data_IF_324589107139
#
_entry.id   IF_324589107139
#
_cell.length_a   1.000
_cell.length_b   1.000
_cell.length_c   1.000
_cell.angle_alpha   90.00
_cell.angle_beta   90.00
_cell.angle_gamma   90.00
#
_symmetry.space_group_name_H-M   'P 1'
#
loop_
_entity.id
_entity.type
_entity.pdbx_description
1 polymer ?
#
# COMPACT_ATOMS: atom_id res chain seq x y z
N UNK A 1 -26.36 -26.85 55.98
CA UNK A 1 -26.59 -28.46 55.52
C UNK A 1 -24.67 -28.07 55.23
N UNK A 2 -23.89 -29.01 55.47
CA UNK A 2 -22.51 -28.93 55.10
C UNK A 2 -22.31 -30.35 54.21
N UNK A 3 -21.62 -30.64 53.49
CA UNK A 3 -21.03 -31.83 52.79
C UNK A 3 -19.73 -31.34 52.33
N UNK A 4 -18.49 -31.67 52.89
CA UNK A 4 -17.76 -32.35 52.78
C UNK A 4 -17.16 -33.17 51.41
N UNK A 5 -15.82 -32.40 51.14
CA UNK A 5 -14.57 -32.81 50.80
C UNK A 5 -14.45 -34.56 50.71
N UNK A 6 -14.23 -35.16 49.61
CA UNK A 6 -13.53 -36.85 49.29
C UNK A 6 -13.22 -36.53 47.99
N UNK A 7 -11.84 -36.37 48.07
CA UNK A 7 -10.82 -36.19 46.80
C UNK A 7 -10.65 -38.10 46.06
N UNK A 8 -10.01 -37.73 45.28
CA UNK A 8 -9.41 -38.76 44.43
C UNK A 8 -8.02 -39.01 43.31
N UNK A 9 -7.01 -38.45 43.82
CA UNK A 9 -5.78 -38.68 43.11
C UNK A 9 -6.00 -39.67 42.41
N UNK A 10 -5.60 -39.22 41.03
CA UNK A 10 -5.50 -39.95 39.94
C UNK A 10 -3.99 -39.64 39.14
N UNK A 11 -3.08 -40.41 39.60
CA UNK A 11 -1.73 -39.96 38.48
C UNK A 11 -2.41 -40.48 36.90
N UNK A 12 -2.11 -39.58 36.16
CA UNK A 12 -2.11 -39.70 34.89
C UNK A 12 -0.32 -39.33 33.76
N UNK A 13 0.29 -40.63 33.72
CA UNK A 13 1.44 -40.28 32.86
C UNK A 13 1.30 -40.56 31.76
N UNK A 14 2.38 -39.51 30.91
CA UNK A 14 2.64 -39.96 29.27
C UNK A 14 1.72 -39.21 28.16
N UNK A 15 2.30 -38.49 27.68
CA UNK A 15 2.89 -38.37 26.59
C UNK A 15 3.24 -36.95 26.27
N UNK A 16 4.89 -37.02 26.12
CA UNK A 16 5.25 -35.58 25.51
C UNK A 16 5.32 -35.79 23.93
N UNK A 17 4.41 -35.09 23.62
CA UNK A 17 4.50 -34.78 21.97
C UNK A 17 5.39 -33.90 21.92
N UNK A 18 6.34 -34.69 21.18
CA UNK A 18 7.77 -33.74 20.37
C UNK A 18 6.82 -33.23 19.16
N UNK A 19 5.74 -32.10 19.41
CA UNK A 19 6.11 -31.57 18.17
C UNK A 19 6.98 -30.48 17.20
N UNK A 20 7.71 -31.38 16.63
CA UNK A 20 8.58 -31.01 15.76
C UNK A 20 7.61 -29.44 15.11
N UNK A 21 7.78 -28.83 15.74
CA UNK A 21 7.73 -27.10 14.66
C UNK A 21 8.73 -27.05 13.94
N UNK A 22 7.90 -27.31 12.82
CA UNK A 22 9.50 -26.93 11.85
C UNK A 22 9.85 -25.25 11.97
N UNK A 23 11.07 -25.38 12.47
CA UNK A 23 11.78 -23.50 12.18
C UNK A 23 11.66 -23.52 10.26
N UNK A 24 10.53 -22.73 10.57
CA UNK A 24 10.52 -22.63 8.96
C UNK A 24 10.99 -21.25 9.75
N UNK A 25 12.66 -20.91 9.36
CA UNK A 25 13.31 -19.72 9.59
C UNK A 25 12.65 -18.95 8.73
N UNK A 26 11.92 -18.22 9.32
CA UNK A 26 11.19 -16.87 8.50
C UNK A 26 12.75 -16.13 7.82
N UNK A 27 13.25 -15.92 6.78
CA UNK A 27 14.76 -15.65 6.29
C UNK A 27 14.33 -13.51 7.14
N UNK A 28 14.55 -13.75 7.78
CA UNK A 28 15.06 -12.24 8.69
C UNK A 28 15.38 -11.86 7.09
N UNK A 29 14.53 -10.90 7.01
CA UNK A 29 15.52 -10.07 5.86
C UNK A 29 16.23 -8.86 6.32
N UNK A 30 17.41 -9.61 5.18
CA UNK A 30 19.15 -8.69 5.69
C UNK A 30 18.65 -7.73 6.34
N UNK A 31 18.81 -7.12 7.48
CA UNK A 31 18.22 -6.38 8.01
C UNK A 31 19.01 -4.64 8.07
N UNK A 32 20.03 -4.47 6.50
CA UNK A 32 20.25 -3.68 6.58
C UNK A 32 20.38 -2.92 5.51
N UNK A 33 19.16 -3.69 4.81
CA UNK A 33 18.66 -2.47 2.90
C UNK A 33 17.73 -1.74 3.31
N UNK A 34 17.82 -0.37 3.19
CA UNK A 34 16.51 0.39 3.00
C UNK A 34 15.13 0.06 2.24
N UNK A 35 13.92 0.37 2.14
CA UNK A 35 12.89 0.22 1.33
C UNK A 35 12.98 0.74 0.14
N UNK A 36 13.78 2.36 0.06
CA UNK A 36 13.98 2.20 -1.08
C UNK A 36 15.09 1.28 -2.07
N UNK A 37 15.79 0.83 -1.15
CA UNK A 37 16.49 0.22 -2.41
C UNK A 37 16.27 -1.48 -2.96
N UNK A 38 15.28 -1.91 -2.61
CA UNK A 38 14.27 -3.15 -2.99
C UNK A 38 14.03 -3.30 -4.62
N UNK A 39 14.28 -3.94 -5.52
CA UNK A 39 13.65 -4.18 -6.45
C UNK A 39 12.39 -4.52 -6.55
N UNK A 40 11.17 -4.43 -7.51
CA UNK A 40 10.11 -4.05 -8.08
C UNK A 40 10.10 -6.17 -7.64
N UNK A 41 10.70 -7.09 -8.22
CA UNK A 41 10.69 -8.92 -8.05
C UNK A 41 10.49 -8.74 -6.49
N UNK A 42 11.69 -8.45 -5.81
CA UNK A 42 11.75 -8.67 -4.10
C UNK A 42 10.77 -8.20 -3.28
N UNK A 43 9.70 -7.33 -3.86
CA UNK A 43 9.19 -6.54 -3.26
C UNK A 43 7.79 -7.66 -3.42
N UNK A 44 7.37 -8.21 -4.48
CA UNK A 44 6.44 -8.87 -4.84
C UNK A 44 6.36 -9.96 -4.12
N UNK A 45 8.06 -10.83 -3.72
CA UNK A 45 8.13 -11.89 -3.57
C UNK A 45 7.45 -11.73 -1.96
N UNK A 46 7.76 -10.72 -1.29
CA UNK A 46 7.94 -10.63 0.45
C UNK A 46 6.65 -9.98 0.40
N UNK A 47 5.88 -9.63 -0.78
CA UNK A 47 4.56 -8.85 -0.52
C UNK A 47 3.46 -10.08 -0.27
N UNK A 48 3.45 -11.58 -1.55
CA UNK A 48 2.46 -12.33 -1.60
C UNK A 48 3.31 -13.45 -1.08
N UNK A 49 4.62 -13.77 -0.13
CA UNK A 49 4.46 -14.71 0.84
C UNK A 49 3.26 -15.46 1.58
N UNK A 50 2.76 -15.88 1.76
CA UNK A 50 1.63 -16.52 2.30
C UNK A 50 2.06 -16.35 3.81
N UNK A 51 3.29 -16.77 4.34
CA UNK A 51 3.41 -16.60 5.53
C UNK A 51 3.60 -15.41 6.29
N UNK A 52 4.32 -14.28 5.64
CA UNK A 52 3.98 -12.84 5.99
C UNK A 52 2.99 -12.41 6.05
N UNK A 53 1.70 -12.44 4.66
CA UNK A 53 0.32 -11.93 4.59
C UNK A 53 -0.11 -12.30 5.74
N UNK A 54 -0.24 -13.61 6.25
CA UNK A 54 -1.28 -14.33 7.43
C UNK A 54 -0.20 -13.61 8.68
N UNK A 55 0.71 -13.29 8.84
CA UNK A 55 1.40 -12.59 10.43
C UNK A 55 0.72 -11.02 10.01
N UNK A 56 1.06 -10.34 8.98
CA UNK A 56 0.30 -9.22 8.72
C UNK A 56 -1.31 -8.68 9.03
N UNK A 57 -1.93 -9.68 8.85
CA UNK A 57 -3.38 -10.07 8.99
C UNK A 57 -3.52 -10.06 10.67
N UNK A 58 -2.62 -10.89 10.51
CA UNK A 58 -2.63 -10.73 12.44
C UNK A 58 -2.64 -10.10 13.69
N UNK A 59 -1.00 -9.49 13.17
CA UNK A 59 -1.01 -7.99 14.01
C UNK A 59 -1.84 -7.09 13.10
N UNK A 60 -2.75 -6.79 12.32
CA UNK A 60 -3.64 -5.73 11.95
C UNK A 60 -4.72 -5.90 12.77
N UNK A 61 -5.25 -7.26 13.15
CA UNK A 61 -6.58 -7.87 13.93
C UNK A 61 -6.32 -7.58 15.46
N UNK A 62 -4.64 -7.44 15.79
CA UNK A 62 -4.69 -6.89 17.30
C UNK A 62 -4.81 -5.71 17.23
N UNK A 63 -4.28 -4.87 16.45
CA UNK A 63 -3.84 -3.05 16.42
C UNK A 63 -6.26 -3.10 16.19
N UNK A 64 -6.96 -3.58 15.21
CA UNK A 64 -8.29 -2.95 14.97
C UNK A 64 -8.70 -3.38 16.15
N UNK A 65 -8.51 -4.90 16.80
CA UNK A 65 -9.54 -5.46 17.58
C UNK A 65 -10.07 -6.66 17.71
N UNK A 66 -10.20 -7.72 17.93
CA UNK A 66 -10.95 -8.98 17.61
C UNK A 66 -12.35 -9.07 16.44
N UNK A 67 -13.30 -7.31 16.45
CA UNK A 67 -13.90 -7.31 15.56
C UNK A 67 -13.60 -7.61 14.18
N UNK A 68 -12.51 -6.70 14.11
CA UNK A 68 -11.87 -6.23 12.64
C UNK A 68 -10.97 -7.23 11.64
N UNK A 69 -11.10 -8.46 12.73
CA UNK A 69 -10.42 -9.94 11.97
C UNK A 69 -10.71 -10.31 10.17
N UNK A 70 -10.47 -9.88 9.46
CA UNK A 70 -10.59 -10.05 8.07
C UNK A 70 -11.28 -11.36 7.68
N UNK A 71 -12.05 -12.37 7.54
CA UNK A 71 -12.34 -13.84 7.59
C UNK A 71 -11.56 -14.20 5.58
N UNK A 72 -11.07 -13.05 5.25
CA UNK A 72 -10.47 -13.34 3.60
C UNK A 72 -8.93 -13.80 3.60
N UNK A 73 -8.74 -14.81 3.36
CA UNK A 73 -7.50 -15.27 3.46
C UNK A 73 -6.51 -15.04 2.53
N UNK A 74 -7.17 -14.49 1.32
CA UNK A 74 -6.36 -13.62 0.31
C UNK A 74 -6.29 -12.01 0.06
N UNK A 75 -6.73 -11.92 1.72
CA UNK A 75 -6.83 -9.92 1.44
C UNK A 75 -4.96 -9.70 2.30
N UNK A 76 -4.40 -9.12 1.59
CA UNK A 76 -3.33 -8.36 1.94
C UNK A 76 -3.64 -7.48 2.60
N UNK A 77 -3.12 -6.91 3.47
CA UNK A 77 -2.73 -5.31 4.43
C UNK A 77 -0.96 -5.24 4.66
N UNK A 78 -0.74 -3.76 4.01
CA UNK A 78 0.18 -3.31 4.13
C UNK A 78 0.45 -1.97 4.64
N UNK A 79 1.39 -1.57 5.71
CA UNK A 79 1.58 -0.66 6.69
C UNK A 79 2.23 0.32 5.84
N UNK A 80 2.09 1.50 5.54
CA UNK A 80 3.88 1.52 5.13
C UNK A 80 4.56 2.61 6.34
N UNK A 81 4.26 2.52 8.19
CA UNK A 81 5.03 2.34 8.78
C UNK A 81 5.39 1.47 9.26
N UNK A 82 5.19 0.29 8.91
CA UNK A 82 5.98 -1.11 9.19
C UNK A 82 6.26 -1.75 8.69
N UNK A 83 6.07 -1.62 6.81
CA UNK A 83 6.39 -2.49 5.91
C UNK A 83 6.11 -1.48 4.81
N UNK A 84 7.10 -0.64 4.54
CA UNK A 84 7.27 0.64 3.65
C UNK A 84 7.68 -0.15 2.00
N UNK A 85 8.60 -1.52 1.95
CA UNK A 85 8.96 -2.08 1.37
C UNK A 85 8.60 -3.09 0.44
N UNK A 86 6.86 -3.13 0.78
CA UNK A 86 6.54 -4.00 0.74
C UNK A 86 5.25 -3.13 -0.34
N UNK A 87 5.39 -1.49 -0.50
CA UNK A 87 4.91 -0.66 -1.61
C UNK A 87 5.51 -0.82 -3.08
N UNK A 88 5.19 -1.16 -4.35
CA UNK A 88 5.38 -0.64 -5.16
C UNK A 88 5.28 1.31 -5.38
N UNK A 89 6.58 1.32 -6.27
CA UNK A 89 6.95 2.93 -6.43
C UNK A 89 5.08 3.33 -6.81
N UNK A 90 4.87 3.36 -7.94
CA UNK A 90 3.23 3.56 -8.49
C UNK A 90 2.38 3.48 -7.35
N UNK A 91 2.42 2.62 -6.35
CA UNK A 91 1.39 3.15 -5.10
C UNK A 91 1.50 4.18 -4.29
N UNK A 92 3.03 4.01 -3.99
CA UNK A 92 3.19 5.24 -3.38
C UNK A 92 3.45 6.77 -4.22
N UNK A 93 3.50 6.61 -5.05
CA UNK A 93 3.86 8.16 -6.41
C UNK A 93 2.16 8.68 -6.64
N UNK A 94 1.25 7.48 -6.60
CA UNK A 94 -0.09 8.14 -6.96
C UNK A 94 -0.94 8.32 -5.67
N UNK A 95 -0.47 8.07 -4.46
CA UNK A 95 -0.74 8.59 -2.71
C UNK A 95 -0.13 9.88 -2.60
N UNK A 96 1.01 9.79 -3.13
CA UNK A 96 2.34 11.29 -3.10
C UNK A 96 0.58 12.63 -3.98
N UNK A 97 0.87 11.96 -5.36
CA UNK A 97 -0.10 13.15 -6.12
C UNK A 97 -1.60 13.56 -5.16
N UNK A 98 -1.99 11.71 -5.28
CA UNK A 98 -3.57 12.10 -4.33
C UNK A 98 -3.62 12.85 -2.96
N UNK A 99 -2.64 12.91 -1.71
CA UNK A 99 -2.24 14.12 -0.97
C UNK A 99 -1.84 15.14 -1.22
N UNK A 100 -0.98 15.46 -2.22
CA UNK A 100 -0.57 16.76 -2.83
C UNK A 100 -1.60 17.30 -3.40
N UNK A 101 -2.25 16.87 -4.33
CA UNK A 101 -3.29 17.16 -5.44
C UNK A 101 -4.82 17.54 -5.42
N UNK A 102 -5.07 16.50 -4.16
CA UNK A 102 -6.36 15.94 -3.92
C UNK A 102 -7.52 17.36 -4.30
N UNK A 103 -8.54 16.70 -3.74
CA UNK A 103 -9.70 17.71 -3.85
C UNK A 103 -9.89 18.62 -2.99
N UNK A 104 -9.24 18.46 -2.00
CA UNK A 104 -9.17 19.44 -0.80
C UNK A 104 -8.54 19.91 -0.49
N UNK A 105 -8.06 21.31 -0.99
CA UNK A 105 -6.92 22.23 -1.49
C UNK A 105 -6.06 22.34 0.01
N UNK A 106 -6.88 22.80 1.11
CA UNK A 106 -6.08 23.32 1.97
C UNK A 106 -5.29 21.76 2.62
N UNK A 107 -6.40 20.56 2.85
CA UNK A 107 -5.32 19.26 3.21
C UNK A 107 -3.75 19.09 2.27
N UNK A 108 -4.37 19.34 0.81
CA UNK A 108 -2.82 19.48 0.27
C UNK A 108 -1.76 20.17 0.24
N UNK A 109 -2.16 21.71 0.64
CA UNK A 109 -1.25 22.16 1.00
C UNK A 109 -0.49 21.79 2.27
N UNK A 110 -0.97 21.78 3.55
CA UNK A 110 -0.11 21.45 4.77
C UNK A 110 0.44 20.09 4.31
N UNK A 111 -0.25 19.22 3.73
CA UNK A 111 0.70 18.08 3.12
C UNK A 111 2.17 18.08 2.31
N UNK A 112 2.13 18.84 1.71
CA UNK A 112 3.34 19.77 0.87
C UNK A 112 4.42 20.05 1.73
N UNK A 113 3.72 20.79 2.63
CA UNK A 113 4.32 21.65 3.71
C UNK A 113 5.04 20.77 4.57
N UNK A 114 4.10 19.97 5.42
CA UNK A 114 5.41 18.28 5.84
C UNK A 114 6.36 17.99 5.43
N UNK A 115 6.29 17.91 3.69
CA UNK A 115 7.26 16.70 2.76
C UNK A 115 8.61 17.80 2.76
N UNK A 116 7.66 19.32 2.93
CA UNK A 116 8.86 20.03 2.50
C UNK A 116 10.20 20.01 3.24
N UNK A 117 10.24 20.08 4.33
CA UNK A 117 11.84 19.90 5.29
C UNK A 117 12.38 18.43 4.20
N UNK A 118 12.04 17.68 3.99
CA UNK A 118 12.32 16.37 3.62
C UNK A 118 13.09 16.07 1.98
N UNK A 119 12.03 16.96 1.13
CA UNK A 119 12.79 17.35 -0.12
C UNK A 119 13.83 18.10 0.08
N UNK A 120 14.09 19.30 0.68
CA UNK A 120 14.83 19.95 0.91
C UNK A 120 16.12 19.48 1.39
N UNK A 121 16.21 18.63 2.19
CA UNK A 121 17.40 17.93 2.91
C UNK A 121 17.96 16.61 1.78
N UNK A 122 17.00 16.21 0.91
CA UNK A 122 17.30 15.44 -0.40
C UNK A 122 17.74 16.72 -1.09
N UNK A 123 17.98 17.51 -1.24
CA UNK A 123 18.59 18.86 -2.25
C UNK A 123 17.83 19.24 -3.64
N UNK A 124 16.31 18.96 -3.22
CA UNK A 124 15.38 19.18 -4.38
C UNK A 124 15.39 20.88 -4.22
N UNK A 125 14.90 21.11 -5.58
CA UNK A 125 14.53 22.82 -5.65
C UNK A 125 13.55 23.34 -5.05
N UNK A 126 13.35 24.70 -4.46
CA UNK A 126 12.31 25.21 -4.43
C UNK A 126 11.00 24.97 -5.59
N UNK A 127 11.50 25.18 -6.07
CA UNK A 127 10.05 24.47 -7.69
C UNK A 127 9.98 23.12 -8.00
N UNK A 128 10.14 22.43 -6.98
CA UNK A 128 9.96 21.00 -6.84
C UNK A 128 8.55 20.60 -6.66
N UNK A 129 7.23 21.10 -6.19
CA UNK A 129 6.12 20.78 -6.42
C UNK A 129 5.64 21.40 -7.48
N UNK A 130 5.97 22.50 -8.02
CA UNK A 130 5.39 23.26 -9.31
C UNK A 130 5.61 22.12 -10.58
N UNK A 131 7.39 21.65 -10.51
CA UNK A 131 7.78 21.02 -11.37
C UNK A 131 7.26 19.35 -11.66
N UNK A 132 6.73 19.20 -10.84
CA UNK A 132 5.55 18.02 -10.24
C UNK A 132 4.64 18.24 -10.78
N UNK A 133 3.53 19.17 -10.00
CA UNK A 133 2.26 19.67 -10.68
C UNK A 133 2.22 19.67 -11.71
N UNK A 134 3.25 20.57 -13.27
CA UNK A 134 3.10 20.17 -14.33
C UNK A 134 2.98 19.04 -15.06
N UNK A 135 4.33 18.22 -14.31
CA UNK A 135 4.29 17.04 -14.97
C UNK A 135 3.19 16.27 -15.28
N UNK A 136 2.88 15.89 -13.89
CA UNK A 136 1.49 15.50 -13.56
C UNK A 136 -0.16 15.90 -14.15
N UNK A 137 0.06 16.85 -14.57
CA UNK A 137 -1.60 17.53 -15.01
C UNK A 137 -2.65 17.18 -15.33
N UNK A 138 -1.75 16.31 -16.65
CA UNK A 138 -3.22 15.42 -17.09
C UNK A 138 -3.50 14.29 -16.62
N UNK A 139 -2.52 13.89 -16.00
CA UNK A 139 -3.01 12.72 -14.79
C UNK A 139 -3.56 13.12 -13.68
N UNK A 140 -3.59 13.95 -13.21
CA UNK A 140 -4.83 14.80 -12.31
C UNK A 140 -5.93 15.12 -13.02
N UNK A 141 -5.99 15.98 -13.84
CA UNK A 141 -7.13 16.06 -14.84
C UNK A 141 -7.90 14.63 -14.75
N UNK A 142 -7.17 13.79 -15.39
CA UNK A 142 -8.22 11.95 -15.17
C UNK A 142 -8.79 11.79 -13.98
N UNK A 143 -7.97 12.45 -12.95
CA UNK A 143 -7.82 11.91 -11.53
C UNK A 143 -9.39 12.64 -10.85
N UNK A 144 -9.49 13.58 -11.52
CA UNK A 144 -10.27 14.60 -11.38
C UNK A 144 -11.66 14.36 -12.40
N UNK A 145 -11.23 14.15 -13.23
CA UNK A 145 -12.92 13.67 -13.73
C UNK A 145 -13.28 12.31 -13.39
N UNK A 146 -12.57 10.95 -13.40
CA UNK A 146 -12.96 10.06 -12.67
C UNK A 146 -13.95 10.21 -11.33
N UNK A 147 -13.08 11.45 -10.24
CA UNK A 147 -13.95 11.68 -9.07
C UNK A 147 -15.18 12.17 -9.01
N UNK A 148 -15.41 12.82 -10.58
CA UNK A 148 -16.53 13.70 -10.76
C UNK A 148 -17.76 12.59 -11.17
N UNK A 149 -17.34 11.92 -12.12
CA UNK A 149 -18.00 10.23 -12.62
C UNK A 149 -18.45 9.30 -11.46
N UNK A 150 -17.54 9.20 -10.66
CA UNK A 150 -17.63 8.32 -9.23
C UNK A 150 -18.88 9.29 -8.25
N UNK A 151 -18.61 10.60 -8.43
CA UNK A 151 -19.33 11.30 -7.84
C UNK A 151 -20.84 11.06 -9.01
N UNK A 152 -22.44 10.22 -7.76
CA UNK A 152 -23.25 10.28 -8.31
C UNK A 152 -23.79 8.54 -8.81
N UNK A 153 -22.91 7.64 -9.09
CA UNK A 153 -23.17 5.93 -9.46
C UNK A 153 -24.17 5.23 -8.60
N UNK A 154 -24.15 5.49 -7.14
CA UNK A 154 -25.27 5.11 -6.39
C UNK A 154 -26.51 5.74 -6.88
N UNK A 155 -26.81 6.34 -7.57
CA UNK A 155 -28.00 6.80 -8.07
C UNK A 155 -28.66 6.70 -9.37
N UNK A 156 -27.64 6.01 -10.16
CA UNK A 156 -27.63 5.99 -11.79
C UNK A 156 -28.32 4.63 -11.99
N UNK A 157 -29.22 4.83 -12.81
CA UNK A 157 -29.66 3.32 -13.60
C UNK A 157 -28.66 2.12 -13.90
N UNK A 158 -29.21 0.97 -14.40
CA UNK A 158 -28.31 0.28 -14.62
C UNK A 158 -27.51 0.40 -15.90
N UNK A 159 -28.56 1.50 -17.11
CA UNK A 159 -27.78 1.41 -18.58
C UNK A 159 -26.85 2.33 -18.09
N UNK A 160 -27.10 3.80 -17.40
CA UNK A 160 -25.81 4.80 -17.21
C UNK A 160 -25.19 3.81 -16.29
N UNK A 161 -24.90 3.18 -15.36
CA UNK A 161 -23.87 2.23 -15.05
C UNK A 161 -22.61 2.04 -15.97
N UNK A 162 -23.19 0.91 -16.95
CA UNK A 162 -22.70 0.55 -18.13
C UNK A 162 -22.10 1.65 -18.42
N UNK A 163 -22.62 2.37 -19.27
CA UNK A 163 -22.01 3.70 -19.89
C UNK A 163 -21.05 4.42 -19.54
N UNK A 164 -21.11 4.32 -17.69
CA UNK A 164 -19.93 5.04 -17.10
C UNK A 164 -19.01 4.47 -16.87
N UNK A 165 -19.10 3.01 -16.85
CA UNK A 165 -18.27 1.83 -16.62
C UNK A 165 -17.04 1.65 -17.73
N UNK A 166 -17.73 1.78 -19.00
CA UNK A 166 -17.13 2.07 -20.12
C UNK A 166 -16.07 3.29 -20.20
N UNK A 167 -16.17 4.71 -19.94
CA UNK A 167 -15.66 5.98 -19.85
C UNK A 167 -14.84 5.40 -19.14
N UNK A 168 -14.84 5.05 -17.26
CA UNK A 168 -13.96 5.02 -16.52
C UNK A 168 -12.78 4.07 -16.87
N UNK A 169 -13.29 3.12 -17.89
CA UNK A 169 -12.55 1.85 -18.23
C UNK A 169 -11.36 2.74 -19.03
N UNK A 170 -11.88 3.33 -19.69
CA UNK A 170 -11.17 4.02 -20.93
C UNK A 170 -9.97 4.90 -19.95
N UNK A 171 -10.59 5.63 -19.48
CA UNK A 171 -10.12 6.79 -18.77
C UNK A 171 -8.62 6.10 -17.97
N UNK A 172 -9.12 4.35 -17.14
CA UNK A 172 -8.23 3.91 -16.73
C UNK A 172 -6.93 3.27 -17.24
N UNK A 173 -7.05 3.04 -18.39
CA UNK A 173 -6.08 2.11 -19.21
C UNK A 173 -5.22 3.59 -19.65
N UNK A 174 -5.87 4.58 -19.82
CA UNK A 174 -5.00 5.64 -20.22
C UNK A 174 -4.17 5.93 -19.18
N UNK A 175 -4.53 6.42 -17.69
CA UNK A 175 -4.20 7.01 -16.70
C UNK A 175 -2.93 5.98 -15.86
N UNK A 176 -3.18 4.58 -16.37
CA UNK A 176 -2.02 3.50 -15.81
C UNK A 176 -1.09 3.70 -16.57
N UNK A 177 -1.06 3.94 -18.11
CA UNK A 177 0.22 4.05 -18.44
C UNK A 177 0.68 5.57 -18.59
N UNK A 178 0.01 6.80 -18.06
CA UNK A 178 0.73 7.95 -18.21
C UNK A 178 1.12 7.84 -16.92
N UNK A 179 0.74 6.71 -15.60
CA UNK A 179 1.29 7.22 -14.21
C UNK A 179 2.52 6.87 -14.16
N UNK A 180 2.59 5.53 -15.19
CA UNK A 180 4.23 5.09 -15.14
C UNK A 180 5.31 5.88 -15.98
N UNK A 181 4.35 6.66 -16.75
CA UNK A 181 5.42 7.28 -17.53
C UNK A 181 5.66 8.75 -16.79
N UNK A 182 4.48 9.06 -16.40
CA UNK A 182 5.43 10.38 -15.56
C UNK A 182 5.83 10.05 -13.71
N UNK A 183 5.89 8.40 -13.22
CA UNK A 183 6.84 8.07 -12.47
C UNK A 183 7.93 7.89 -12.63
N UNK A 184 8.52 7.85 -14.01
CA UNK A 184 10.14 7.50 -14.65
C UNK A 184 10.08 8.74 -14.95
N UNK A 185 9.73 9.48 -15.37
CA UNK A 185 10.22 11.45 -15.93
C UNK A 185 10.61 12.02 -14.25
N UNK A 186 9.85 11.67 -13.15
CA UNK A 186 10.22 12.25 -12.13
C UNK A 186 11.73 11.47 -11.21
N UNK A 187 11.01 10.54 -11.37
CA UNK A 187 12.77 9.63 -11.22
C UNK A 187 13.52 10.28 -11.91
N UNK A 188 13.76 10.72 -13.44
CA UNK A 188 14.85 11.01 -14.12
C UNK A 188 14.91 12.58 -13.70
N UNK A 189 13.84 13.24 -13.95
CA UNK A 189 14.39 14.95 -13.42
C UNK A 189 14.82 15.06 -11.98
N UNK A 190 14.16 13.87 -10.83
CA UNK A 190 14.27 14.47 -10.02
C UNK A 190 15.29 13.86 -9.19
N UNK A 191 16.01 12.58 -9.72
CA UNK A 191 17.19 12.09 -9.37
C UNK A 191 16.53 10.23 -8.70
N UNK A 192 16.86 9.56 -9.22
CA UNK A 192 15.96 8.40 -9.05
C UNK A 192 16.14 8.09 -7.60
N UNK A 193 17.04 7.76 -6.96
CA UNK A 193 17.54 7.37 -6.17
C UNK A 193 16.90 8.71 -4.30
N UNK A 194 17.03 10.25 -5.05
CA UNK A 194 16.63 11.13 -4.06
C UNK A 194 14.68 10.74 -4.04
N UNK A 195 14.21 10.47 -5.52
CA UNK A 195 12.84 10.49 -5.47
C UNK A 195 11.96 9.46 -4.83
N UNK A 196 12.84 8.05 -4.57
CA UNK A 196 12.76 6.78 -4.23
C UNK A 196 12.81 7.26 -2.45
N UNK A 197 13.94 7.72 -2.17
CA UNK A 197 13.74 8.05 -0.58
C UNK A 197 12.73 8.36 -0.56
N UNK A 198 12.65 10.01 -1.06
CA UNK A 198 11.01 10.65 -0.86
C UNK A 198 9.67 9.47 -0.63
N UNK A 199 9.80 8.87 -1.21
CA UNK A 199 8.83 7.91 -1.41
C UNK A 199 8.30 7.20 -0.10
N UNK A 200 9.71 6.59 -0.03
CA UNK A 200 9.57 5.53 1.31
C UNK A 200 9.80 6.23 2.41
N UNK A 201 10.65 6.91 2.85
CA UNK A 201 10.81 7.72 3.96
C UNK A 201 9.85 8.83 4.16
N UNK A 202 9.19 9.58 3.34
CA UNK A 202 7.99 10.60 3.39
C UNK A 202 6.76 10.05 3.10
N UNK A 203 6.69 9.52 2.03
CA UNK A 203 5.07 9.13 1.53
C UNK A 203 4.64 7.98 2.73
N UNK A 204 5.45 6.83 2.39
CA UNK A 204 5.62 5.50 2.56
C UNK A 204 4.40 5.36 4.21
N UNK A 205 4.68 6.06 4.80
CA UNK A 205 4.61 6.32 6.57
C UNK A 205 3.00 6.50 6.90
N UNK A 206 2.46 7.18 5.85
CA UNK A 206 0.94 7.64 5.49
C UNK A 206 0.13 7.14 5.01
N UNK A 207 0.69 6.14 4.65
CA UNK A 207 -0.29 5.06 3.48
C UNK A 207 -0.45 3.62 4.12
N UNK A 208 -1.63 3.29 4.10
CA UNK A 208 -1.88 1.99 4.13
C UNK A 208 -3.00 1.38 3.28
N UNK A 209 -3.10 0.08 2.72
CA UNK A 209 -3.49 -0.99 1.37
C UNK A 209 -4.31 -1.71 2.06
N UNK A 210 -5.45 -2.21 1.89
CA UNK A 210 -5.87 -3.61 1.82
C UNK A 210 -6.53 -3.53 0.66
N UNK A 211 -5.93 -5.05 -0.11
CA UNK A 211 -6.36 -5.52 -1.99
C UNK A 211 -6.37 -6.65 -1.67
N UNK A 212 -6.58 -7.07 -2.67
CA UNK A 212 -7.42 -8.39 -3.04
C UNK A 212 -6.07 -8.77 -4.56
N UNK A 213 -5.63 -8.16 -4.91
CA UNK A 213 -4.63 -7.68 -5.95
C UNK A 213 -3.43 -8.55 -6.04
N UNK A 214 -3.36 -9.69 -7.06
CA UNK A 214 -1.99 -10.19 -7.08
C UNK A 214 -1.00 -9.66 -7.27
N UNK A 215 0.19 -10.95 -7.44
CA UNK A 215 1.52 -10.47 -7.88
C UNK A 215 1.68 -10.13 -9.51
N UNK A 216 0.93 -10.70 -10.14
CA UNK A 216 0.97 -10.28 -11.86
C UNK A 216 0.15 -8.71 -11.64
N UNK A 217 -0.91 -8.87 -11.15
CA UNK A 217 -1.64 -7.45 -11.67
C UNK A 217 -0.91 -6.18 -10.96
N UNK A 218 -0.08 -6.45 -9.56
CA UNK A 218 0.51 -5.58 -9.21
C UNK A 218 1.93 -4.76 -10.63
N UNK A 219 2.76 -5.73 -10.94
CA UNK A 219 3.26 -5.83 -11.89
C UNK A 219 3.17 -5.14 -13.30
N UNK A 220 2.23 -5.92 -13.89
CA UNK A 220 0.88 -5.39 -14.61
C UNK A 220 0.91 -3.67 -14.74
N UNK A 221 0.49 -3.29 -13.76
CA UNK A 221 0.08 -1.87 -13.22
C UNK A 221 1.22 -1.09 -13.15
N UNK A 222 2.29 -1.55 -12.51
CA UNK A 222 3.87 -1.56 -12.09
C UNK A 222 4.64 -0.76 -13.81
N UNK A 223 4.11 -1.89 -14.51
CA UNK A 223 4.50 -1.61 -16.20
C UNK A 223 3.46 -1.03 -17.29
N UNK A 224 2.52 0.30 -16.21
CA UNK A 224 1.87 0.93 -17.20
C UNK A 224 0.48 0.33 -17.60
N UNK A 225 0.21 -1.11 -17.52
CA UNK A 225 -0.91 -1.94 -17.79
C UNK A 225 -0.70 -2.25 -19.12
N UNK A 226 0.41 -3.04 -19.41
CA UNK A 226 1.47 -3.56 -20.48
C UNK A 226 1.83 -4.95 -20.37
#
# INVERSE_FOLDING_TARGET
MTREYTGRRGLLALAASMALCSDLAYAAAPETRRAADWTLEERLEMRFNEESMRARRHEAAKEAGPEWAPDDEGLNIISGTRNPELFAPHELFQSLLHNAYGPIQESGALYRDKLTPLCRALGFEETFWGDLEIMARDLLDVDRERRRLNKGFATMSAAERTELSEKVNALQAWYCRDRARILEEAMVTFGREKFHVLLYHGVAPSVAITSEATAEQVRFIAGGCQ
#
